data_IF_850629608629
#
_entry.id   IF_850629608629
#
_cell.length_a   1.000
_cell.length_b   1.000
_cell.length_c   1.000
_cell.angle_alpha   90.00
_cell.angle_beta   90.00
_cell.angle_gamma   90.00
#
_symmetry.space_group_name_H-M   'P 1'
#
loop_
_entity.id
_entity.type
_entity.pdbx_description
1 polymer ?
#
# COMPACT_ATOMS: atom_id res chain seq x y z
N UNK A 1 10.46 -10.43 7.65
CA UNK A 1 9.08 -10.10 8.20
C UNK A 1 8.09 -10.57 6.49
N UNK A 2 7.20 -11.50 6.91
CA UNK A 2 6.95 -12.20 5.82
C UNK A 2 5.89 -11.43 4.75
N UNK A 3 5.89 -11.96 3.80
CA UNK A 3 5.62 -11.19 2.62
C UNK A 3 3.41 -11.07 2.61
N UNK A 4 2.94 -11.98 3.37
CA UNK A 4 1.58 -11.59 4.13
C UNK A 4 1.65 -10.28 5.18
N UNK A 5 2.63 -10.53 5.98
CA UNK A 5 2.59 -9.08 6.85
C UNK A 5 2.67 -7.91 6.51
N UNK A 6 3.81 -7.57 5.48
CA UNK A 6 3.57 -6.70 4.50
C UNK A 6 2.55 -6.01 3.89
N UNK A 7 1.92 -7.03 2.56
CA UNK A 7 0.67 -6.54 2.52
C UNK A 7 -0.77 -6.29 3.62
N UNK A 8 -0.74 -7.26 4.32
CA UNK A 8 -1.81 -6.70 6.12
C UNK A 8 -1.71 -5.37 6.76
N UNK A 9 -0.06 -4.79 6.46
CA UNK A 9 0.03 -3.91 7.44
C UNK A 9 -0.39 -2.90 6.55
N UNK A 10 0.27 -2.68 5.15
CA UNK A 10 -0.50 -1.65 4.16
C UNK A 10 -1.22 -1.62 3.93
N UNK A 11 -2.29 -2.84 3.74
CA UNK A 11 -4.06 -2.34 3.92
C UNK A 11 -4.38 -1.79 5.12
N UNK A 12 -4.08 -2.54 6.35
CA UNK A 12 -4.46 -1.72 7.65
C UNK A 12 -4.27 -0.18 7.28
N UNK A 13 -2.82 0.42 6.81
CA UNK A 13 -2.63 1.91 6.87
C UNK A 13 -3.40 2.90 6.01
N UNK A 14 -3.74 1.93 5.05
CA UNK A 14 -4.47 2.65 3.64
C UNK A 14 -5.69 2.49 4.04
N UNK A 15 -6.24 1.53 5.08
CA UNK A 15 -7.78 1.61 5.28
C UNK A 15 -8.08 2.21 6.35
N UNK A 16 -6.81 2.61 7.28
CA UNK A 16 -7.10 3.56 8.41
C UNK A 16 -7.33 5.09 7.85
N UNK A 17 -5.82 5.61 6.66
CA UNK A 17 -6.53 6.88 5.85
C UNK A 17 -7.49 7.39 5.02
N UNK A 18 -8.53 5.72 4.34
CA UNK A 18 -9.55 6.20 3.60
C UNK A 18 -10.52 6.58 4.66
N UNK A 19 -10.83 6.47 6.47
CA UNK A 19 -11.86 7.72 6.63
C UNK A 19 -11.18 9.03 6.75
N UNK A 20 -10.11 9.56 6.88
CA UNK A 20 -10.28 10.72 6.73
C UNK A 20 -10.30 11.38 5.17
N UNK A 21 -9.96 10.53 4.28
CA UNK A 21 -10.82 10.85 2.71
C UNK A 21 -12.15 11.34 2.52
N UNK A 22 -12.89 10.12 3.22
CA UNK A 22 -14.38 10.01 3.60
C UNK A 22 -14.70 11.81 3.93
N UNK A 23 -14.15 12.45 5.10
CA UNK A 23 -14.12 13.22 5.68
C UNK A 23 -14.19 14.40 5.32
N UNK A 24 -13.75 14.85 4.23
CA UNK A 24 -13.35 16.01 3.30
C UNK A 24 -14.59 16.05 2.70
N UNK A 25 -15.27 14.66 1.95
CA UNK A 25 -16.15 15.06 0.84
C UNK A 25 -17.57 15.60 1.70
N UNK A 26 -17.70 14.70 3.10
CA UNK A 26 -18.94 15.46 4.21
C UNK A 26 -18.49 16.68 4.12
N UNK A 27 -17.49 17.23 4.71
CA UNK A 27 -17.47 18.79 4.72
C UNK A 27 -17.53 19.87 3.48
N UNK A 28 -17.32 19.02 2.71
CA UNK A 28 -17.34 19.80 1.39
C UNK A 28 -18.90 19.92 1.05
N UNK A 29 -19.67 18.93 1.32
CA UNK A 29 -21.40 19.39 0.90
C UNK A 29 -21.72 19.79 2.53
N UNK A 30 -21.29 20.10 3.65
CA UNK A 30 -21.40 20.74 4.34
C UNK A 30 -21.15 21.93 4.36
N UNK A 31 -19.93 22.57 3.70
CA UNK A 31 -19.67 24.13 3.47
C UNK A 31 -20.73 24.24 2.13
N UNK A 32 -22.29 23.87 1.85
CA UNK A 32 -22.59 24.82 1.13
C UNK A 32 -23.25 26.06 1.86
N UNK A 33 -23.25 26.05 2.84
CA UNK A 33 -23.90 27.22 3.98
C UNK A 33 -23.44 28.88 3.18
N UNK A 34 -24.34 29.71 2.66
CA UNK A 34 -24.11 30.99 2.38
C UNK A 34 -23.00 31.43 2.83
N UNK A 35 -21.88 31.62 2.59
CA UNK A 35 -21.33 32.42 3.29
C UNK A 35 -19.52 31.43 3.63
N UNK A 36 -19.46 30.27 3.35
CA UNK A 36 -18.34 29.74 4.00
C UNK A 36 -17.19 29.31 2.78
N UNK A 37 -16.08 29.81 3.20
CA UNK A 37 -14.95 30.25 2.83
C UNK A 37 -14.07 29.60 2.12
N UNK A 38 -14.43 29.23 0.50
CA UNK A 38 -14.45 28.04 -0.33
C UNK A 38 -12.66 27.89 -0.46
N UNK A 39 -11.85 28.68 0.16
CA UNK A 39 -10.57 28.60 0.44
C UNK A 39 -10.33 27.48 1.44
N UNK A 40 -10.42 26.96 2.24
CA UNK A 40 -10.49 25.79 2.93
C UNK A 40 -10.73 24.48 2.58
N UNK A 41 -11.89 24.41 1.56
CA UNK A 41 -12.44 22.95 0.92
C UNK A 41 -11.20 22.93 -0.09
N UNK A 42 -11.14 23.86 -0.75
CA UNK A 42 -9.79 23.60 -1.75
C UNK A 42 -7.86 23.45 -1.55
N UNK A 43 -7.97 23.71 0.07
CA UNK A 43 -6.77 23.45 0.92
C UNK A 43 -6.61 21.77 1.10
N UNK A 44 -8.07 21.87 1.48
CA UNK A 44 -8.31 20.05 1.91
C UNK A 44 -7.96 19.41 1.08
N UNK A 45 -8.81 19.62 0.06
CA UNK A 45 -8.72 18.70 -1.26
C UNK A 45 -7.22 18.49 -2.21
N UNK A 46 -6.26 19.77 -1.95
CA UNK A 46 -5.22 19.70 -2.48
C UNK A 46 -4.10 19.00 -1.76
N UNK A 47 -4.31 19.05 -0.33
CA UNK A 47 -3.63 18.19 0.79
C UNK A 47 -4.03 16.88 0.40
N UNK A 48 -4.97 15.94 0.09
CA UNK A 48 -5.63 14.86 -0.02
C UNK A 48 -5.00 14.06 -1.52
N UNK A 49 -5.06 14.91 -2.47
CA UNK A 49 -4.36 14.30 -3.47
C UNK A 49 -3.00 14.28 -3.28
N UNK A 50 -2.31 15.04 -2.86
CA UNK A 50 -0.91 15.12 -2.35
C UNK A 50 -0.62 13.84 -1.21
N UNK A 51 -1.64 13.42 -0.62
CA UNK A 51 -1.23 12.04 0.46
C UNK A 51 -1.39 10.86 -0.46
N UNK A 52 -2.51 11.02 -1.21
CA UNK A 52 -2.99 9.69 -1.65
C UNK A 52 -1.63 9.09 -3.11
N UNK A 53 -1.18 10.42 -3.59
CA UNK A 53 -0.10 10.60 -4.24
C UNK A 53 1.07 10.05 -3.75
N UNK A 54 1.20 10.57 -2.67
CA UNK A 54 2.51 9.91 -2.11
C UNK A 54 2.17 8.41 -1.50
N UNK A 55 0.58 7.95 -0.84
CA UNK A 55 0.65 6.55 -0.94
C UNK A 55 0.89 5.79 -2.36
N UNK A 56 0.18 6.44 -3.04
CA UNK A 56 0.56 5.81 -4.54
C UNK A 56 1.54 6.01 -4.70
N UNK A 57 2.82 6.62 -4.69
CA UNK A 57 4.56 6.23 -5.08
C UNK A 57 5.15 5.69 -4.10
N UNK A 58 4.54 5.70 -2.91
CA UNK A 58 5.03 4.71 -2.02
C UNK A 58 5.30 3.09 -2.44
N UNK A 59 3.43 2.67 -2.71
CA UNK A 59 3.33 1.26 -3.28
C UNK A 59 4.52 1.18 -4.57
N UNK A 60 4.02 2.18 -5.26
CA UNK A 60 5.32 2.04 -6.74
C UNK A 60 6.18 2.09 -6.75
N UNK A 61 6.86 2.29 -5.13
CA UNK A 61 8.84 2.33 -4.91
C UNK A 61 8.57 0.33 -4.12
N UNK A 62 7.87 0.57 -3.34
CA UNK A 62 7.98 -1.06 -2.97
C UNK A 62 7.63 -1.92 -3.59
N UNK A 63 6.77 -1.92 -4.38
CA UNK A 63 6.60 -2.83 -5.58
C UNK A 63 7.70 -3.30 -6.54
N UNK A 64 8.46 -1.99 -7.00
CA UNK A 64 9.81 -1.85 -7.69
C UNK A 64 11.04 -2.20 -6.84
N UNK A 65 10.69 -2.43 -5.37
CA UNK A 65 11.75 -2.68 -4.36
C UNK A 65 11.67 -4.73 -4.05
N UNK A 66 9.99 -5.17 -4.72
CA UNK A 66 10.02 -6.60 -4.45
C UNK A 66 10.72 -7.08 -5.85
N UNK A 67 12.23 -6.87 -6.06
CA UNK A 67 12.58 -7.77 -6.54
C UNK A 67 13.19 -9.20 -6.63
N UNK A 68 12.34 -9.73 -6.55
CA UNK A 68 12.81 -11.29 -6.56
C UNK A 68 14.25 -12.00 -6.56
N UNK A 69 15.10 -12.24 -5.42
CA UNK A 69 16.48 -12.43 -5.52
C UNK A 69 16.33 -13.89 -6.08
N UNK A 70 17.34 -13.81 -6.29
CA UNK A 70 17.92 -15.47 -7.70
C UNK A 70 17.95 -16.30 -6.82
N UNK A 71 17.81 -16.26 -5.38
CA UNK A 71 18.28 -17.98 -4.54
C UNK A 71 16.74 -17.35 -3.68
N UNK A 72 15.60 -16.61 -3.94
CA UNK A 72 14.66 -17.02 -3.12
C UNK A 72 13.55 -17.80 -3.97
N UNK A 73 12.58 -18.30 -3.25
CA UNK A 73 11.52 -19.04 -3.89
C UNK A 73 10.62 -18.30 -4.57
N UNK A 74 9.92 -18.21 -5.65
CA UNK A 74 9.04 -17.10 -6.72
C UNK A 74 7.75 -17.88 -6.29
N UNK A 75 7.47 -18.68 -5.94
CA UNK A 75 5.98 -18.64 -5.01
C UNK A 75 6.14 -18.14 -3.49
N UNK A 76 7.01 -18.39 -2.78
CA UNK A 76 6.17 -18.16 -1.31
C UNK A 76 6.73 -17.16 -0.49
N UNK A 77 8.71 -16.75 -1.07
CA UNK A 77 9.47 -15.83 -0.44
C UNK A 77 10.31 -16.54 0.60
N UNK A 78 10.53 -17.45 0.51
CA UNK A 78 11.91 -18.73 1.05
C UNK A 78 13.52 -18.47 0.45
N UNK A 79 14.12 -18.23 1.64
CA UNK A 79 15.91 -18.55 0.87
C UNK A 79 16.09 -19.42 0.43
N UNK A 80 16.19 -19.61 -0.39
CA UNK A 80 16.93 -21.32 -0.60
C UNK A 80 18.59 -21.54 -0.45
N UNK A 81 19.42 -20.27 -0.10
CA UNK A 81 20.36 -20.90 0.01
C UNK A 81 21.54 -21.51 0.45
N UNK A 82 20.52 -22.09 1.25
CA UNK A 82 20.99 -23.45 1.98
C UNK A 82 20.00 -25.16 1.99
N UNK A 83 19.46 -24.66 1.04
CA UNK A 83 18.34 -25.69 0.52
C UNK A 83 18.17 -25.63 -0.93
N UNK A 84 19.31 -25.87 -2.16
CA UNK A 84 18.79 -25.56 -3.64
C UNK A 84 18.19 -26.52 -3.87
N UNK A 85 18.33 -27.78 -3.61
CA UNK A 85 17.92 -29.49 -4.14
C UNK A 85 16.60 -30.00 -4.32
N UNK A 86 15.51 -29.88 -4.88
CA UNK A 86 14.33 -30.55 -4.54
C UNK A 86 13.10 -29.42 -4.37
N UNK A 87 12.27 -29.10 -4.26
CA UNK A 87 11.02 -28.68 -3.98
C UNK A 87 11.11 -28.06 -3.13
N UNK A 88 10.94 -26.55 -2.55
CA UNK A 88 10.94 -25.51 -1.88
C UNK A 88 10.31 -26.12 -0.33
N UNK A 89 10.91 -26.47 0.41
CA UNK A 89 10.81 -26.79 2.19
C UNK A 89 9.68 -26.64 2.50
N UNK A 90 9.18 -24.79 2.29
CA UNK A 90 7.88 -24.19 3.09
C UNK A 90 6.94 -24.16 2.22
N UNK A 91 6.70 -24.44 0.62
CA UNK A 91 5.31 -24.57 0.09
C UNK A 91 5.33 -25.51 -1.10
N UNK A 92 5.84 -26.67 -1.03
CA UNK A 92 6.58 -27.66 -1.67
C UNK A 92 6.20 -27.24 -3.08
N UNK A 93 6.44 -26.06 -3.90
CA UNK A 93 7.07 -25.64 -5.00
C UNK A 93 8.07 -26.37 -5.52
N UNK A 94 7.78 -27.24 -6.76
CA UNK A 94 9.08 -27.54 -7.26
C UNK A 94 9.08 -26.07 -8.08
N UNK A 95 10.59 -26.33 -8.91
CA UNK A 95 10.63 -25.56 -9.36
C UNK A 95 11.49 -26.50 -11.30
N UNK A 96 10.41 -26.18 -12.33
CA UNK A 96 10.66 -26.56 -13.47
C UNK A 96 11.55 -24.94 -14.40
#
# INVERSE_FOLDING_TARGET
MNRTARIVAAVFATLLISPCLGFGLFGLLASQEPGAGIGGTIGYIVFELVLLGLIIAGWWAALRRDQKLPWECPACGYDRRGSNDGPCPECGATMD
#
